data_IF_094471908264
#
_entry.id   IF_094471908264
#
_cell.length_a   1.000
_cell.length_b   1.000
_cell.length_c   1.000
_cell.angle_alpha   90.00
_cell.angle_beta   90.00
_cell.angle_gamma   90.00
#
_symmetry.space_group_name_H-M   'P 1'
#
loop_
_entity.id
_entity.type
_entity.pdbx_description
1 polymer ?
#
# COMPACT_ATOMS: atom_id res chain seq x y z
N UNK A 1 -6.13 18.35 35.09
CA UNK A 1 -5.91 19.20 34.51
C UNK A 1 -5.30 18.71 32.71
N UNK A 2 -6.98 19.45 32.39
CA UNK A 2 -6.91 19.19 30.54
C UNK A 2 -8.35 20.08 30.46
N UNK A 3 -8.33 21.19 30.94
CA UNK A 3 -9.38 21.95 29.99
C UNK A 3 -8.92 23.76 29.63
N UNK A 4 -7.84 24.02 30.13
CA UNK A 4 -7.49 25.37 29.82
C UNK A 4 -6.77 25.98 28.79
N UNK A 5 -6.34 24.58 27.69
CA UNK A 5 -5.41 24.56 26.67
C UNK A 5 -5.96 24.60 25.33
N UNK A 6 -7.37 24.43 25.27
CA UNK A 6 -8.41 24.49 24.13
C UNK A 6 -8.62 26.00 23.67
N UNK A 7 -8.62 26.87 24.79
CA UNK A 7 -9.28 28.10 24.64
C UNK A 7 -8.52 29.11 24.15
N UNK A 8 -7.23 28.77 23.80
CA UNK A 8 -5.75 29.99 23.46
C UNK A 8 -6.35 29.58 21.90
N UNK A 9 -6.13 28.54 21.28
CA UNK A 9 -5.33 27.72 19.83
C UNK A 9 -6.60 28.23 18.75
N UNK A 10 -8.55 28.20 19.73
CA UNK A 10 -9.63 28.37 18.93
C UNK A 10 -9.93 29.84 19.13
N UNK A 11 -9.59 30.78 20.21
CA UNK A 11 -9.29 32.40 19.88
C UNK A 11 -8.41 32.76 18.93
N UNK A 12 -6.92 32.37 18.84
CA UNK A 12 -6.43 32.14 17.81
C UNK A 12 -6.74 32.15 16.47
N UNK A 13 -7.39 31.28 16.03
CA UNK A 13 -8.04 30.71 14.98
C UNK A 13 -9.28 31.60 14.94
N UNK A 14 -9.84 31.68 15.68
CA UNK A 14 -11.14 33.21 15.34
C UNK A 14 -10.87 34.41 15.29
N UNK A 15 -9.79 34.57 15.64
CA UNK A 15 -8.76 35.81 15.24
C UNK A 15 -7.96 35.97 13.56
N UNK A 16 -7.90 35.11 13.51
CA UNK A 16 -7.26 35.07 11.86
C UNK A 16 -8.58 34.76 11.34
N UNK A 17 -9.58 34.13 10.84
CA UNK A 17 -10.71 34.12 10.35
C UNK A 17 -10.97 35.35 10.31
N UNK A 18 -11.20 36.09 11.07
CA UNK A 18 -12.07 37.62 11.86
C UNK A 18 -11.59 38.26 10.47
N UNK A 19 -9.89 38.61 10.51
CA UNK A 19 -9.53 39.62 9.69
C UNK A 19 -9.57 39.31 8.37
N UNK A 20 -9.08 38.03 7.87
CA UNK A 20 -9.53 37.63 6.50
C UNK A 20 -10.63 37.35 5.77
N UNK A 21 -12.01 37.46 6.73
CA UNK A 21 -13.28 37.35 6.68
C UNK A 21 -13.48 39.29 6.18
N UNK A 22 -13.25 39.94 6.77
CA UNK A 22 -13.34 41.42 6.85
C UNK A 22 -12.35 41.89 5.45
N UNK A 23 -11.04 41.41 5.40
CA UNK A 23 -10.64 41.55 4.19
C UNK A 23 -10.83 41.40 3.02
N UNK A 24 -11.52 40.08 2.88
CA UNK A 24 -12.37 39.52 1.71
C UNK A 24 -13.46 40.24 1.33
N UNK A 25 -14.24 40.73 2.63
CA UNK A 25 -15.37 41.64 2.61
C UNK A 25 -15.37 42.66 2.18
N UNK A 26 -14.71 43.25 2.58
CA UNK A 26 -13.71 45.07 2.13
C UNK A 26 -13.52 45.13 0.73
N UNK A 27 -12.57 44.37 0.34
CA UNK A 27 -12.02 44.07 -1.16
C UNK A 27 -13.22 43.99 -1.88
N UNK A 28 -14.37 42.80 -1.48
CA UNK A 28 -15.82 43.03 -2.33
C UNK A 28 -16.41 44.11 -2.17
N UNK A 29 -16.54 44.73 -1.47
CA UNK A 29 -17.55 46.28 -0.99
C UNK A 29 -16.88 47.21 -1.65
N UNK A 30 -15.66 46.96 -1.96
CA UNK A 30 -14.77 48.29 -2.61
C UNK A 30 -14.66 48.04 -4.43
N UNK A 31 -14.87 46.52 -4.53
CA UNK A 31 -14.88 46.42 -5.75
C UNK A 31 -16.19 46.61 -6.18
N UNK A 32 -17.09 46.66 -5.39
CA UNK A 32 -18.73 46.79 -5.71
C UNK A 32 -19.26 48.33 -5.73
N UNK A 33 -18.50 48.89 -5.21
CA UNK A 33 -18.36 50.13 -4.92
C UNK A 33 -17.49 51.19 -6.46
N UNK A 34 -16.54 50.64 -6.24
CA UNK A 34 -15.82 51.26 -7.74
C UNK A 34 -16.35 51.03 -8.85
N UNK A 35 -17.21 49.64 -9.35
CA UNK A 35 -18.42 49.30 -10.37
C UNK A 35 -19.20 49.87 -10.17
N UNK A 36 -20.07 50.53 -9.02
CA UNK A 36 -21.26 51.43 -9.25
C UNK A 36 -20.70 52.94 -9.34
N UNK A 37 -19.70 53.19 -9.09
CA UNK A 37 -19.22 54.51 -9.31
C UNK A 37 -19.00 54.98 -10.69
N UNK A 38 -18.32 53.76 -11.42
CA UNK A 38 -18.27 53.90 -13.27
C UNK A 38 -19.56 53.67 -13.92
N UNK A 39 -21.19 53.21 -12.93
CA UNK A 39 -22.11 53.53 -13.88
C UNK A 39 -22.70 54.70 -13.77
N UNK A 40 -21.89 55.69 -14.25
CA UNK A 40 -22.36 56.95 -14.19
C UNK A 40 -21.61 57.80 -15.88
N UNK A 41 -21.52 56.81 -16.23
CA UNK A 41 -21.27 57.22 -17.75
C UNK A 41 -21.15 55.99 -18.94
N UNK A 42 -22.29 56.14 -19.57
CA UNK A 42 -22.83 55.32 -20.64
C UNK A 42 -21.26 54.63 -21.88
N UNK A 43 -21.22 53.43 -21.78
CA UNK A 43 -20.60 52.41 -22.41
C UNK A 43 -20.40 51.48 -22.66
N UNK A 44 -18.86 51.15 -21.20
CA UNK A 44 -18.57 49.85 -20.86
C UNK A 44 -19.19 48.96 -20.00
N UNK A 45 -20.16 49.09 -19.73
CA UNK A 45 -21.10 47.85 -18.58
C UNK A 45 -20.83 46.30 -19.18
N UNK A 46 -21.40 46.30 -20.30
CA UNK A 46 -21.14 44.92 -20.80
C UNK A 46 -19.95 44.39 -21.25
N UNK A 47 -18.96 44.79 -21.14
CA UNK A 47 -17.57 44.02 -21.23
C UNK A 47 -17.17 43.73 -19.68
N UNK A 48 -17.38 44.90 -18.48
CA UNK A 48 -16.64 44.24 -17.31
C UNK A 48 -17.82 43.61 -16.41
N UNK A 49 -19.02 43.10 -17.03
CA UNK A 49 -19.92 42.01 -16.30
C UNK A 49 -19.70 40.90 -17.09
N UNK A 50 -18.53 40.83 -18.52
CA UNK A 50 -18.52 39.48 -19.20
C UNK A 50 -17.13 39.08 -18.97
N UNK A 51 -16.41 39.58 -17.87
CA UNK A 51 -14.71 39.69 -17.45
C UNK A 51 -15.27 38.85 -15.83
N UNK A 52 -16.39 40.01 -15.09
CA UNK A 52 -16.81 38.79 -14.02
C UNK A 52 -17.15 37.51 -14.56
N UNK A 53 -18.19 36.97 -15.50
CA UNK A 53 -18.75 35.70 -15.21
C UNK A 53 -17.83 34.85 -16.00
N UNK A 54 -16.85 35.69 -16.82
CA UNK A 54 -15.59 34.85 -16.98
C UNK A 54 -14.23 34.33 -15.66
N UNK A 55 -14.13 35.19 -15.11
CA UNK A 55 -13.80 35.19 -14.25
C UNK A 55 -14.00 33.82 -12.51
N UNK A 56 -15.74 34.49 -12.71
CA UNK A 56 -16.61 33.20 -11.89
C UNK A 56 -16.41 31.87 -12.09
N UNK A 57 -16.50 31.86 -13.87
CA UNK A 57 -16.17 30.34 -14.21
C UNK A 57 -15.29 30.00 -14.00
N UNK A 58 -14.12 30.58 -14.07
CA UNK A 58 -12.21 30.21 -13.87
C UNK A 58 -12.21 29.59 -12.41
N UNK A 59 -13.12 30.10 -11.41
CA UNK A 59 -13.39 29.99 -9.90
C UNK A 59 -13.96 28.64 -9.18
N UNK A 60 -15.34 28.38 -10.53
CA UNK A 60 -16.43 27.24 -10.02
C UNK A 60 -15.85 26.02 -10.80
N UNK A 61 -15.00 26.26 -11.82
CA UNK A 61 -14.07 24.94 -12.15
C UNK A 61 -12.74 24.76 -11.45
N UNK A 62 -12.60 25.58 -10.83
CA UNK A 62 -10.83 25.44 -9.42
C UNK A 62 -12.09 25.04 -8.52
N UNK A 63 -12.88 23.34 -8.40
CA UNK A 63 -12.89 22.86 -7.66
C UNK A 63 -11.23 22.44 -7.09
N UNK A 64 -11.10 22.46 -5.83
CA UNK A 64 -9.84 22.06 -5.33
C UNK A 64 -10.08 20.45 -5.82
N UNK A 65 -8.99 20.12 -6.83
CA UNK A 65 -8.81 18.26 -7.07
C UNK A 65 -8.33 17.58 -5.57
N UNK A 66 -8.68 16.94 -5.04
CA UNK A 66 -8.58 16.41 -3.87
C UNK A 66 -6.64 15.70 -4.53
N UNK A 67 -5.56 16.56 -3.59
CA UNK A 67 -4.35 16.25 -4.26
C UNK A 67 -4.30 14.73 -3.57
N UNK A 68 -3.87 14.19 -5.04
CA UNK A 68 -3.59 12.50 -5.04
C UNK A 68 -2.45 12.08 -4.50
N UNK A 69 -2.38 11.51 -3.68
CA UNK A 69 -1.18 11.35 -3.12
C UNK A 69 -0.89 9.34 -3.23
N UNK A 70 0.42 9.40 -3.49
CA UNK A 70 0.99 8.20 -4.84
C UNK A 70 1.06 8.36 -5.72
N UNK A 71 1.92 8.40 -6.85
CA UNK A 71 1.53 9.17 -8.18
C UNK A 71 0.74 8.58 -8.26
N UNK A 72 -0.75 9.65 -8.87
CA UNK A 72 -1.64 9.31 -9.19
C UNK A 72 -2.71 8.59 -8.19
N UNK A 73 -2.62 8.34 -7.15
CA UNK A 73 -3.00 7.69 -6.03
C UNK A 73 -3.66 8.50 -5.08
N UNK A 74 -4.60 8.14 -4.25
CA UNK A 74 -5.68 8.89 -3.21
C UNK A 74 -5.67 8.40 -1.91
N UNK A 75 -5.71 8.94 -0.57
CA UNK A 75 -6.19 8.62 0.97
C UNK A 75 -6.53 7.37 0.51
N UNK A 76 -5.90 6.14 1.36
CA UNK A 76 -6.47 5.13 1.51
C UNK A 76 -7.69 5.43 2.59
N UNK A 77 -8.90 4.21 2.72
CA UNK A 77 -9.52 4.44 3.74
C UNK A 77 -9.25 3.87 4.70
N UNK A 78 -9.80 4.42 5.76
CA UNK A 78 -9.45 3.76 7.22
C UNK A 78 -9.52 2.13 7.44
N UNK A 79 -8.60 1.41 7.65
CA UNK A 79 -8.42 -0.07 7.75
C UNK A 79 -8.57 -1.13 6.37
N UNK A 80 -8.94 -0.26 5.44
CA UNK A 80 -9.05 -1.01 4.30
C UNK A 80 -7.53 -2.05 3.98
N UNK A 81 -6.37 -1.76 4.30
CA UNK A 81 -4.97 -2.23 3.97
C UNK A 81 -4.61 -2.97 5.42
N UNK A 82 -5.37 -3.21 5.96
CA UNK A 82 -5.01 -3.65 7.92
C UNK A 82 -3.80 -4.20 7.76
N UNK A 83 -3.16 -5.01 7.08
CA UNK A 83 -2.39 -5.68 6.56
C UNK A 83 -0.81 -4.96 6.24
N UNK A 84 -0.53 -3.66 5.83
CA UNK A 84 0.45 -3.34 5.46
C UNK A 84 0.76 -2.86 6.82
N UNK A 85 2.23 -2.71 6.67
CA UNK A 85 3.12 -2.20 7.51
C UNK A 85 3.71 -1.81 6.76
N UNK A 86 4.38 -0.83 7.70
CA UNK A 86 5.66 0.62 7.56
C UNK A 86 6.55 -0.16 8.22
N UNK A 87 8.13 -0.56 7.73
CA UNK A 87 9.49 -0.47 8.17
C UNK A 87 10.49 0.69 8.48
N UNK A 88 10.61 1.18 9.67
CA UNK A 88 11.21 2.05 10.06
C UNK A 88 13.26 1.73 10.69
N UNK A 89 13.87 2.53 10.34
CA UNK A 89 15.19 2.24 10.84
C UNK A 89 15.27 2.67 11.90
N UNK A 90 16.04 1.85 13.20
CA UNK A 90 16.37 2.46 14.67
C UNK A 90 16.82 3.37 14.65
N UNK A 91 17.57 3.87 13.80
CA UNK A 91 18.79 5.28 13.44
C UNK A 91 17.65 6.47 12.69
N UNK A 92 16.50 6.03 12.11
CA UNK A 92 15.88 7.16 11.78
C UNK A 92 14.53 6.58 11.95
N UNK A 93 14.01 6.46 13.07
CA UNK A 93 12.82 6.30 13.66
C UNK A 93 11.31 6.77 13.18
N UNK A 94 12.05 7.92 12.45
CA UNK A 94 10.78 9.24 12.03
C UNK A 94 10.50 8.56 10.41
N UNK A 95 11.36 8.15 10.25
CA UNK A 95 10.98 8.06 8.43
C UNK A 95 10.70 6.50 7.91
N UNK A 96 9.49 6.49 7.25
CA UNK A 96 9.38 5.04 6.35
C UNK A 96 10.36 4.69 5.74
N UNK A 97 11.15 3.47 5.59
CA UNK A 97 12.47 3.34 5.00
C UNK A 97 11.50 2.25 3.87
N UNK A 98 10.58 1.28 4.59
CA UNK A 98 10.14 0.20 3.46
C UNK A 98 8.72 -0.05 3.93
N UNK A 99 7.77 -0.67 2.97
CA UNK A 99 6.67 -1.36 3.34
C UNK A 99 6.90 -2.28 3.68
N UNK A 100 5.85 -3.43 4.11
CA UNK A 100 5.86 -4.77 3.95
C UNK A 100 4.26 -5.15 4.21
N UNK A 101 3.88 -6.64 3.99
CA UNK A 101 2.77 -7.18 4.14
C UNK A 101 2.64 -8.52 5.49
N UNK A 102 1.60 -7.76 6.36
CA UNK A 102 1.34 -9.20 7.34
C UNK A 102 0.35 -10.40 6.62
N UNK A 103 1.84 -11.10 6.90
CA UNK A 103 0.64 -12.12 5.75
C UNK A 103 0.55 -13.68 6.66
N UNK A 104 0.71 -13.52 7.97
CA UNK A 104 0.23 -14.14 9.20
C UNK A 104 0.60 -13.22 10.07
N UNK A 105 0.05 -13.64 11.75
CA UNK A 105 -0.06 -13.09 13.01
C UNK A 105 1.07 -12.16 13.12
N UNK A 106 1.86 -13.20 12.74
CA UNK A 106 3.31 -12.49 13.52
C UNK A 106 4.51 -12.72 12.19
N UNK A 107 3.97 -12.44 10.86
CA UNK A 107 5.15 -12.43 9.93
C UNK A 107 4.45 -11.67 8.69
N UNK A 108 5.81 -10.82 9.33
CA UNK A 108 5.33 -9.99 7.75
C UNK A 108 6.56 -10.12 6.62
N UNK A 109 5.78 -9.91 4.87
CA UNK A 109 6.27 -10.01 3.74
C UNK A 109 7.30 -8.81 3.72
N UNK A 110 8.06 -8.82 3.03
CA UNK A 110 8.98 -7.53 2.10
C UNK A 110 9.80 -7.92 1.33
N UNK A 111 10.36 -6.73 0.97
CA UNK A 111 11.86 -7.03 -0.07
C UNK A 111 12.85 -7.46 0.77
N UNK A 112 13.81 -8.09 0.40
CA UNK A 112 15.10 -8.49 1.09
C UNK A 112 16.05 -7.10 1.16
N UNK A 113 15.87 -6.39 -0.24
CA UNK A 113 17.00 -5.07 0.18
C UNK A 113 16.38 -4.11 1.21
N UNK A 114 15.30 -4.15 2.02
CA UNK A 114 14.49 -3.86 2.95
C UNK A 114 15.01 -3.90 4.09
N UNK A 115 15.96 -5.20 4.13
CA UNK A 115 16.65 -5.95 5.37
C UNK A 115 18.40 -5.50 5.54
N UNK A 116 18.72 -4.42 6.01
CA UNK A 116 20.18 -4.30 6.44
C UNK A 116 20.22 -4.85 7.55
N UNK A 117 21.66 -5.47 7.25
CA UNK A 117 21.96 -6.20 8.94
C UNK A 117 22.36 -5.63 10.15
N UNK A 118 22.65 -4.12 9.72
CA UNK A 118 22.94 -3.54 10.66
C UNK A 118 22.04 -2.76 11.47
N UNK A 119 20.70 -2.56 11.17
CA UNK A 119 19.56 -1.81 11.42
C UNK A 119 18.44 -2.33 11.92
N UNK A 120 17.90 -3.08 12.99
CA UNK A 120 16.41 -3.45 13.66
C UNK A 120 15.42 -2.36 13.16
N UNK A 121 14.70 -3.08 12.43
CA UNK A 121 13.60 -2.41 11.94
C UNK A 121 12.28 -2.35 12.90
N UNK A 122 12.02 -1.25 13.21
CA UNK A 122 10.24 -1.32 13.94
C UNK A 122 9.14 -1.36 12.68
N UNK A 123 8.41 -2.00 12.89
CA UNK A 123 7.04 -1.92 12.27
C UNK A 123 5.70 -1.19 12.94
N UNK A 124 5.54 0.04 12.15
CA UNK A 124 4.27 1.22 12.37
C UNK A 124 3.28 1.38 11.40
N UNK A 125 1.95 1.12 11.56
CA UNK A 125 1.14 1.29 12.04
C UNK A 125 0.29 0.14 12.94
N UNK A 126 1.12 -0.69 13.67
CA UNK A 126 0.75 -1.39 14.32
C UNK A 126 1.47 -1.15 15.88
N UNK A 127 1.10 -0.66 16.88
CA UNK A 127 2.22 0.04 17.82
C UNK A 127 3.41 -0.90 18.32
N UNK A 128 4.84 -0.80 18.43
CA UNK A 128 5.99 -1.08 19.01
C UNK A 128 6.30 -2.30 19.15
N UNK A 129 6.27 -3.48 17.61
CA UNK A 129 6.73 -4.53 17.34
C UNK A 129 8.03 -4.82 16.96
N UNK A 130 9.01 -5.69 17.61
CA UNK A 130 10.49 -5.66 17.23
C UNK A 130 10.67 -7.20 16.55
N UNK A 131 11.57 -6.87 15.57
CA UNK A 131 11.59 -7.65 14.81
C UNK A 131 12.70 -8.64 15.71
N UNK A 132 12.37 -10.11 16.23
CA UNK A 132 12.81 -11.37 16.49
C UNK A 132 13.71 -12.16 15.57
N UNK A 133 13.45 -11.69 14.35
CA UNK A 133 14.20 -12.86 13.08
C UNK A 133 13.49 -12.17 11.94
N UNK A 134 14.93 -11.79 10.58
CA UNK A 134 14.55 -11.84 9.54
C UNK A 134 15.19 -13.56 8.98
N UNK A 135 14.89 -13.32 7.47
CA UNK A 135 14.74 -14.09 6.67
C UNK A 135 14.74 -13.84 5.36
N UNK A 136 15.89 -13.50 4.50
CA UNK A 136 16.11 -13.15 3.27
C UNK A 136 16.51 -14.47 3.02
N UNK A 137 15.64 -14.47 1.33
CA UNK A 137 16.01 -15.12 0.37
C UNK A 137 17.29 -15.81 -0.08
N UNK A 138 17.98 -16.60 0.20
CA UNK A 138 19.42 -17.15 0.09
C UNK A 138 19.83 -17.15 -0.95
N UNK A 139 19.26 -16.74 -2.22
CA UNK A 139 19.79 -16.48 -3.76
C UNK A 139 19.68 -14.93 -4.18
N UNK A 140 19.43 -13.97 -2.71
CA UNK A 140 18.99 -12.69 -2.95
C UNK A 140 20.73 -12.00 -3.58
N UNK A 141 20.13 -11.62 -4.50
CA UNK A 141 21.68 -10.82 -5.05
C UNK A 141 21.05 -9.08 -5.06
N UNK A 142 22.17 -7.93 -4.16
CA UNK A 142 21.79 -6.68 -4.69
C UNK A 142 21.69 -6.34 -5.60
N UNK A 143 22.85 -6.70 -6.78
CA UNK A 143 23.33 -6.21 -7.64
C UNK A 143 22.57 -6.15 -8.80
N UNK A 144 21.44 -7.08 -8.45
CA UNK A 144 20.78 -7.46 -10.15
C UNK A 144 19.18 -7.05 -9.26
N UNK A 145 19.15 -7.26 -7.95
CA UNK A 145 17.87 -7.13 -7.56
C UNK A 145 16.72 -8.87 -7.57
N UNK A 146 17.46 -9.79 -7.94
CA UNK A 146 16.65 -11.06 -8.23
C UNK A 146 16.89 -11.41 -6.50
N UNK A 147 15.58 -12.46 -6.38
CA UNK A 147 15.02 -12.77 -5.26
C UNK A 147 14.69 -12.33 -4.16
N UNK A 148 14.77 -10.87 -4.85
CA UNK A 148 14.16 -9.77 -4.03
C UNK A 148 13.08 -10.30 -2.87
N UNK A 149 13.65 -10.53 -1.63
CA UNK A 149 12.13 -11.08 -0.98
C UNK A 149 12.66 -11.60 0.29
N UNK A 150 12.06 -11.23 1.17
CA UNK A 150 12.50 -11.64 2.50
C UNK A 150 11.16 -11.52 3.78
N UNK A 151 10.84 -12.50 4.22
CA UNK A 151 10.49 -12.82 5.95
C UNK A 151 10.52 -12.27 7.05
N UNK A 152 9.75 -11.18 7.84
CA UNK A 152 10.18 -10.65 8.62
C UNK A 152 9.52 -11.07 10.26
N UNK A 153 9.99 -11.56 11.26
CA UNK A 153 8.85 -12.59 12.65
C UNK A 153 8.74 -11.04 13.35
N UNK A 154 7.71 -10.83 13.77
CA UNK A 154 7.57 -10.18 14.97
C UNK A 154 7.67 -10.73 16.77
N UNK A 155 7.85 -9.64 17.10
CA UNK A 155 7.91 -10.40 18.68
C UNK A 155 6.45 -10.97 19.15
N UNK A 156 5.73 -10.51 18.81
CA UNK A 156 4.26 -10.94 19.54
C UNK A 156 2.94 -10.57 18.26
N UNK A 157 1.84 -11.38 18.29
CA UNK A 157 1.05 -11.59 17.36
C UNK A 157 0.29 -10.00 16.85
N UNK A 158 0.34 -9.86 15.64
CA UNK A 158 -0.66 -8.31 15.53
C UNK A 158 -2.18 -8.98 15.85
N UNK A 159 -2.87 -8.33 16.27
CA UNK A 159 -4.51 -8.57 16.26
C UNK A 159 -5.21 -6.76 16.23
N UNK A 160 -6.27 -7.06 15.62
CA UNK A 160 -6.98 -5.87 15.42
C UNK A 160 -8.13 -6.19 15.01
N UNK A 161 -9.14 -6.09 15.70
CA UNK A 161 -10.51 -6.46 15.88
C UNK A 161 -11.36 -6.15 14.60
N UNK A 162 -12.07 -6.84 14.29
CA UNK A 162 -12.99 -6.87 13.30
C UNK A 162 -12.77 -6.40 11.53
N UNK A 163 -11.41 -7.13 11.78
CA UNK A 163 -10.44 -6.74 10.21
C UNK A 163 -11.16 -8.43 9.69
N UNK A 164 -10.98 -8.08 7.92
CA UNK A 164 -11.08 -9.24 7.82
C UNK A 164 -9.53 -10.24 7.77
N UNK A 165 -9.33 -11.27 6.15
CA UNK A 165 -8.32 -11.84 6.55
C UNK A 165 -7.31 -11.80 5.72
N UNK A 166 -6.10 -11.80 5.71
CA UNK A 166 -4.94 -11.53 5.12
C UNK A 166 -5.09 -11.67 3.65
N UNK A 167 -4.52 -11.05 2.91
CA UNK A 167 -4.37 -11.26 1.53
C UNK A 167 -3.81 -12.88 1.09
N UNK A 168 -4.52 -13.29 0.21
CA UNK A 168 -4.21 -14.77 -0.57
C UNK A 168 -2.76 -14.25 -1.33
N UNK A 169 -1.62 -15.49 -0.62
CA UNK A 169 -0.88 -15.48 -1.54
C UNK A 169 -1.11 -15.82 -3.59
N UNK A 170 -0.64 -14.78 -4.27
CA UNK A 170 -0.88 -14.99 -5.27
C UNK A 170 -0.47 -16.45 -6.25
N UNK A 171 -1.05 -17.08 -6.80
CA UNK A 171 -0.87 -18.53 -7.72
C UNK A 171 -0.61 -18.34 -8.80
N UNK A 172 0.19 -19.38 -9.05
CA UNK A 172 0.90 -19.12 -11.17
C UNK A 172 -0.08 -19.50 -12.21
N UNK A 173 -1.57 -20.07 -11.64
CA UNK A 173 -2.73 -19.59 -12.56
C UNK A 173 -3.62 -18.20 -12.33
N UNK A 174 -3.14 -17.51 -11.71
CA UNK A 174 -4.05 -16.72 -11.23
C UNK A 174 -3.74 -15.47 -12.49
N UNK A 175 -4.54 -14.89 -13.06
CA UNK A 175 -4.95 -14.15 -13.91
C UNK A 175 -5.39 -12.72 -13.12
N UNK A 176 -4.65 -11.96 -13.46
CA UNK A 176 -4.48 -10.34 -12.98
C UNK A 176 -4.80 -9.63 -13.98
N UNK A 177 -6.27 -9.64 -14.63
CA UNK A 177 -7.08 -8.72 -15.55
C UNK A 177 -7.59 -8.12 -15.15
N UNK A 178 -7.56 -8.40 -13.86
CA UNK A 178 -8.63 -7.13 -12.44
C UNK A 178 -7.70 -6.10 -11.94
N UNK A 179 -8.50 -4.77 -11.38
CA UNK A 179 -7.96 -3.68 -10.47
C UNK A 179 -6.71 -4.43 -10.01
N UNK A 180 -5.76 -4.08 -10.08
CA UNK A 180 -4.58 -3.76 -8.85
C UNK A 180 -4.34 -2.78 -8.18
N UNK A 181 -3.96 -2.84 -6.97
CA UNK A 181 -4.08 -1.65 -6.11
C UNK A 181 -2.46 -1.95 -5.49
N UNK A 182 -1.42 -0.89 -5.18
CA UNK A 182 -0.71 -0.51 -4.71
C UNK A 182 -0.71 0.37 -3.19
N UNK A 183 -0.87 0.35 -2.18
CA UNK A 183 -0.99 0.89 -0.90
C UNK A 183 0.78 0.93 -0.22
N UNK A 184 0.82 2.37 0.27
CA UNK A 184 1.91 2.66 1.19
C UNK A 184 2.11 3.75 1.41
N UNK A 185 3.22 4.65 2.03
CA UNK A 185 3.46 5.39 2.65
C UNK A 185 4.39 6.68 1.61
N UNK A 186 4.79 5.95 0.61
CA UNK A 186 6.13 6.28 -0.09
C UNK A 186 5.53 7.88 -0.98
N UNK A 187 6.59 8.22 -1.76
CA UNK A 187 6.83 9.68 -2.63
C UNK A 187 5.04 10.02 -3.01
N UNK A 188 4.60 10.50 -3.17
CA UNK A 188 3.30 11.07 -3.59
C UNK A 188 3.45 11.15 -5.34
N UNK A 189 5.01 12.18 -5.51
CA UNK A 189 5.04 12.46 -6.82
C UNK A 189 6.53 11.37 -6.89
N UNK A 190 7.54 11.65 -8.17
CA UNK A 190 9.05 10.93 -8.27
C UNK A 190 9.71 12.02 -7.12
N UNK A 191 9.35 13.47 -6.71
CA UNK A 191 10.29 14.11 -6.23
C UNK A 191 9.21 14.69 -4.76
N UNK A 192 8.56 14.47 -4.29
CA UNK A 192 7.54 15.03 -3.39
C UNK A 192 7.27 14.07 -2.20
N UNK A 193 7.27 14.21 -1.00
CA UNK A 193 7.03 13.16 -0.18
C UNK A 193 5.99 13.31 0.77
N UNK A 194 5.48 12.27 1.36
CA UNK A 194 4.08 12.17 1.72
C UNK A 194 4.00 13.40 2.73
N UNK A 195 2.58 14.47 2.66
CA UNK A 195 2.77 15.60 3.78
C UNK A 195 2.22 14.83 4.88
N UNK A 196 2.22 15.29 6.01
CA UNK A 196 1.91 15.36 7.45
C UNK A 196 0.21 16.01 7.37
N UNK A 197 -0.23 14.62 7.99
CA UNK A 197 -0.09 13.67 8.62
C UNK A 197 0.23 12.57 8.12
N UNK A 198 1.12 11.98 6.96
CA UNK A 198 1.18 10.90 6.21
C UNK A 198 0.20 9.48 6.86
N UNK A 199 -1.10 10.40 5.83
CA UNK A 199 -1.85 9.59 5.63
C UNK A 199 -1.70 8.01 4.47
N UNK A 200 -1.88 6.89 4.74
CA UNK A 200 -1.87 5.72 4.32
C UNK A 200 -2.30 5.97 2.65
N UNK A 201 -2.01 5.77 1.44
CA UNK A 201 -2.16 6.21 0.28
C UNK A 201 -2.57 4.68 -0.52
N UNK A 202 -3.15 4.90 -1.58
CA UNK A 202 -3.85 3.84 -2.97
C UNK A 202 -3.23 4.30 -4.04
N UNK A 203 -2.98 2.98 -4.72
CA UNK A 203 -2.96 3.65 -6.06
C UNK A 203 -3.96 2.65 -6.98
N UNK A 204 -4.60 2.66 -8.22
CA UNK A 204 -4.59 1.63 -8.77
C UNK A 204 -3.87 1.95 -10.32
N UNK A 205 -3.03 0.46 -10.38
CA UNK A 205 -2.62 0.50 -11.39
C UNK A 205 -2.58 -1.12 -12.33
N UNK A 206 -2.90 -0.67 -13.13
CA UNK A 206 -2.63 -2.41 -14.45
C UNK A 206 -1.42 -2.99 -14.25
N UNK A 207 -1.61 -4.27 -14.84
CA UNK A 207 -0.43 -4.68 -14.79
C UNK A 207 -0.11 -5.06 -16.24
N UNK A 208 1.22 -4.75 -16.24
CA UNK A 208 2.19 -4.84 -17.26
C UNK A 208 2.48 -6.12 -17.97
N UNK A 209 2.42 -6.87 -19.21
CA UNK A 209 2.81 -8.34 -19.36
C UNK A 209 4.52 -8.14 -19.37
N UNK A 210 5.28 -8.83 -18.70
CA UNK A 210 6.55 -9.32 -18.88
C UNK A 210 6.90 -9.50 -20.11
N UNK A 211 6.61 -9.68 -21.22
CA UNK A 211 7.38 -9.20 -22.53
C UNK A 211 7.10 -7.65 -23.24
N UNK A 212 6.26 -7.50 -21.96
CA UNK A 212 6.29 -5.85 -22.27
C UNK A 212 7.23 -5.01 -21.51
N UNK A 213 7.23 -5.17 -20.75
CA UNK A 213 7.78 -4.37 -20.04
C UNK A 213 9.40 -4.45 -20.08
N UNK A 214 9.59 -6.01 -19.93
CA UNK A 214 11.14 -6.32 -21.24
C UNK A 214 11.26 -5.04 -21.95
N UNK A 215 10.97 -4.47 -22.42
CA UNK A 215 11.48 -3.26 -23.91
C UNK A 215 11.79 -2.42 -23.01
N UNK A 216 11.66 -1.82 -21.82
CA UNK A 216 12.35 -1.33 -20.37
C UNK A 216 13.27 -1.56 -19.32
N UNK A 217 13.05 -2.46 -19.23
CA UNK A 217 13.84 -3.79 -18.52
C UNK A 217 14.66 -5.19 -18.92
N UNK A 218 15.71 -4.76 -20.41
CA UNK A 218 16.10 -6.42 -20.92
C UNK A 218 16.38 -7.20 -19.76
N UNK A 219 16.85 -6.88 -18.72
CA UNK A 219 16.97 -8.14 -17.60
C UNK A 219 15.88 -8.82 -16.35
N UNK A 220 14.52 -7.80 -17.56
CA UNK A 220 13.27 -8.65 -16.62
C UNK A 220 13.45 -10.12 -16.19
N UNK A 221 13.79 -10.52 -14.85
CA UNK A 221 13.65 -12.19 -14.79
C UNK A 221 12.10 -12.47 -14.79
N UNK A 222 11.63 -13.45 -15.30
CA UNK A 222 10.11 -14.68 -14.96
C UNK A 222 10.11 -14.39 -13.69
N UNK A 223 10.29 -14.81 -12.82
CA UNK A 223 10.34 -13.90 -11.28
C UNK A 223 9.75 -13.04 -11.01
N UNK A 224 9.80 -11.99 -11.56
CA UNK A 224 9.27 -10.47 -11.57
C UNK A 224 8.21 -10.28 -12.19
N UNK A 225 7.31 -9.38 -11.73
CA UNK A 225 6.16 -9.04 -12.42
C UNK A 225 6.22 -7.36 -12.41
N UNK A 226 5.59 -6.90 -13.76
CA UNK A 226 5.38 -5.49 -13.96
C UNK A 226 4.20 -4.82 -13.64
N UNK A 227 3.91 -3.76 -13.02
CA UNK A 227 3.08 -2.89 -12.88
C UNK A 227 2.67 -1.42 -12.67
N UNK A 228 2.06 -0.62 -13.41
CA UNK A 228 1.37 0.57 -13.26
C UNK A 228 1.61 1.63 -15.27
N UNK A 229 1.60 2.38 -14.91
CA UNK A 229 1.00 3.30 -16.41
C UNK A 229 1.92 4.99 -15.69
N UNK A 230 1.58 5.36 -17.25
CA UNK A 230 1.63 6.95 -16.70
C UNK A 230 0.95 7.86 -15.99
N UNK A 231 2.05 8.26 -14.92
CA UNK A 231 1.03 9.37 -13.67
C UNK A 231 0.65 8.26 -13.06
N UNK A 232 0.71 6.93 -12.94
CA UNK A 232 0.24 5.61 -11.77
C UNK A 232 1.36 4.72 -11.29
N UNK A 233 1.90 4.89 -10.36
CA UNK A 233 2.46 3.86 -9.69
C UNK A 233 3.15 3.59 -8.83
N UNK A 234 3.96 2.48 -8.16
CA UNK A 234 4.36 2.74 -6.81
C UNK A 234 5.77 3.69 -6.78
N UNK A 235 6.21 4.70 -5.17
CA UNK A 235 7.43 5.25 -5.69
C UNK A 235 7.88 4.94 -4.05
N UNK A 236 9.36 5.79 -3.66
CA UNK A 236 10.27 6.03 -2.70
C UNK A 236 9.69 5.51 -1.71
N UNK A 237 9.99 4.08 -0.79
CA UNK A 237 9.41 4.24 0.34
C UNK A 237 7.96 3.12 0.28
N UNK A 238 7.55 2.82 -1.05
CA UNK A 238 6.62 2.06 -0.88
C UNK A 238 7.30 0.53 -1.24
N UNK A 239 8.67 0.63 -1.40
CA UNK A 239 9.59 -0.68 -1.58
C UNK A 239 9.29 -1.40 -0.06
N UNK A 240 9.38 -2.99 -0.61
CA UNK A 240 8.64 -4.13 -0.04
C UNK A 240 7.05 -4.28 0.49
N UNK A 241 6.26 -2.83 0.30
CA UNK A 241 4.73 -2.78 0.15
C UNK A 241 4.44 -4.02 -0.95
N UNK A 242 2.71 -4.15 -0.90
CA UNK A 242 1.96 -4.82 -1.52
C UNK A 242 1.91 -3.97 -2.79
N UNK A 243 1.61 -5.11 -3.70
CA UNK A 243 1.14 -5.41 -4.94
C UNK A 243 -0.24 -6.29 -4.93
N UNK A 244 -1.50 -5.73 -4.40
CA UNK A 244 -2.54 -6.63 -4.50
C UNK A 244 -3.49 -6.90 -5.54
N UNK A 245 -4.17 -7.86 -5.93
CA UNK A 245 -5.22 -7.90 -7.47
C UNK A 245 -5.93 -8.80 -6.74
N UNK A 246 -7.43 -8.11 -7.58
CA UNK A 246 -8.73 -8.63 -7.19
C UNK A 246 -8.53 -10.18 -8.05
N UNK A 247 -8.94 -11.17 -7.54
CA UNK A 247 -8.82 -12.09 -8.09
C UNK A 247 -10.53 -12.90 -7.95
N UNK A 248 -11.26 -13.78 -8.97
CA UNK A 248 -12.17 -14.06 -8.10
C UNK A 248 -12.22 -15.77 -8.12
N UNK A 249 -12.62 -15.97 -6.55
CA UNK A 249 -12.63 -17.28 -6.44
C UNK A 249 -14.27 -18.14 -6.43
N UNK A 250 -14.66 -18.74 -7.29
CA UNK A 250 -16.02 -18.76 -7.61
C UNK A 250 -16.81 -17.50 -7.84
N UNK A 251 -17.85 -17.13 -7.35
CA UNK A 251 -18.39 -15.79 -7.00
C UNK A 251 -18.20 -14.56 -6.23
N UNK A 252 -17.02 -14.85 -5.21
CA UNK A 252 -16.24 -14.09 -4.52
C UNK A 252 -14.93 -13.50 -5.22
N UNK A 253 -15.28 -12.17 -4.52
CA UNK A 253 -13.53 -11.32 -4.91
C UNK A 253 -12.91 -11.38 -3.58
N UNK A 254 -11.81 -11.92 -3.86
CA UNK A 254 -10.27 -12.41 -2.97
C UNK A 254 -9.56 -11.08 -3.46
N UNK A 255 -8.47 -10.58 -2.71
CA UNK A 255 -7.27 -10.01 -2.39
C UNK A 255 -6.12 -11.01 -2.48
N UNK A 256 -5.84 -11.15 -3.59
CA UNK A 256 -4.30 -11.54 -3.82
C UNK A 256 -3.09 -10.66 -3.62
N UNK A 257 -2.00 -11.07 -3.38
CA UNK A 257 -0.89 -10.68 -2.88
C UNK A 257 0.21 -10.87 -4.24
N UNK A 258 0.01 -10.58 -5.31
CA UNK A 258 0.57 -10.74 -6.61
C UNK A 258 2.21 -10.39 -6.54
N UNK A 259 2.71 -9.29 -5.88
CA UNK A 259 3.90 -8.92 -6.11
C UNK A 259 4.24 -7.90 -4.96
N UNK A 260 5.38 -8.08 -4.79
CA UNK A 260 6.32 -6.68 -3.87
C UNK A 260 6.67 -5.79 -4.30
N UNK A 261 6.68 -4.53 -4.17
CA UNK A 261 7.29 -3.45 -4.60
C UNK A 261 8.61 -3.59 -4.41
N UNK A 262 9.59 -3.44 -5.71
CA UNK A 262 11.51 -4.15 -5.72
C UNK A 262 11.68 -2.89 -6.10
N UNK A 263 11.73 -1.94 -7.23
CA UNK A 263 12.58 -0.88 -8.53
C UNK A 263 11.50 -0.40 -9.35
N UNK A 264 12.21 0.27 -9.76
CA UNK A 264 11.93 0.98 -11.09
C UNK A 264 12.99 2.28 -11.54
N UNK A 265 12.70 2.31 -12.52
CA UNK A 265 13.34 3.87 -12.91
C UNK A 265 12.21 5.38 -13.33
N UNK A 266 12.28 6.05 -11.90
CA UNK A 266 11.72 6.93 -11.68
C UNK A 266 10.05 6.33 -11.05
N UNK A 267 9.33 7.04 -10.72
CA UNK A 267 7.23 6.81 -10.55
C UNK A 267 7.25 7.43 -11.57
N UNK A 268 5.77 6.69 -12.23
CA UNK A 268 5.16 6.74 -12.69
C UNK A 268 5.63 7.17 -14.67
N UNK A 269 6.43 6.90 -14.77
CA UNK A 269 7.10 7.31 -15.87
C UNK A 269 6.66 6.16 -16.79
N UNK A 270 6.00 6.86 -17.88
CA UNK A 270 5.25 6.01 -18.97
C UNK A 270 5.73 5.10 -19.77
N UNK A 271 6.98 4.92 -19.48
CA UNK A 271 7.42 3.99 -20.24
C UNK A 271 8.06 2.89 -19.53
N UNK A 272 8.60 3.44 -18.37
CA UNK A 272 8.89 2.72 -17.02
C UNK A 272 7.71 2.62 -15.77
N UNK A 273 7.01 1.12 -16.11
CA UNK A 273 6.93 0.80 -14.85
C UNK A 273 7.03 0.06 -13.59
N UNK A 274 6.46 0.37 -12.68
CA UNK A 274 7.64 -0.57 -11.18
C UNK A 274 7.59 -1.79 -11.56
N UNK A 275 8.52 -2.52 -10.77
CA UNK A 275 9.27 -3.61 -11.03
C UNK A 275 8.73 -4.59 -9.87
N UNK A 276 8.03 -5.18 -9.78
CA UNK A 276 7.92 -5.92 -8.49
C UNK A 276 8.23 -7.52 -8.18
N UNK A 277 8.44 -8.20 -6.77
CA UNK A 277 8.90 -9.49 -6.90
C UNK A 277 7.76 -10.53 -7.33
N UNK A 278 7.27 -11.33 -7.84
CA UNK A 278 6.29 -12.09 -8.04
C UNK A 278 6.02 -13.41 -7.15
N UNK A 279 5.18 -12.91 -6.52
CA UNK A 279 4.95 -13.98 -5.25
C UNK A 279 4.37 -15.05 -5.38
N UNK A 280 4.12 -15.58 -6.57
CA UNK A 280 3.59 -16.82 -7.17
C UNK A 280 4.71 -17.58 -7.09
N UNK A 281 5.75 -17.04 -7.55
CA UNK A 281 7.62 -17.71 -7.43
C UNK A 281 8.07 -18.73 -6.53
N UNK A 282 7.50 -17.38 -5.55
CA UNK A 282 7.84 -17.72 -3.53
C UNK A 282 7.21 -18.56 -2.97
N UNK A 283 5.70 -19.08 -3.79
CA UNK A 283 4.92 -19.68 -2.19
C UNK A 283 5.19 -20.51 -1.71
N UNK A 284 6.47 -21.24 -2.12
CA UNK A 284 6.97 -22.30 -1.24
C UNK A 284 8.02 -22.20 -0.27
N UNK A 285 8.47 -20.65 -0.58
CA UNK A 285 9.53 -19.81 0.36
C UNK A 285 8.73 -19.29 1.89
N UNK A 286 7.60 -18.91 1.27
CA UNK A 286 7.06 -18.49 2.21
C UNK A 286 6.38 -19.04 3.28
N UNK A 287 5.99 -20.14 2.88
CA UNK A 287 4.81 -20.95 3.52
C UNK A 287 5.78 -22.61 3.98
N UNK A 288 6.61 -22.43 3.40
CA UNK A 288 7.43 -23.24 4.69
C UNK A 288 8.70 -22.63 5.44
N UNK A 289 8.81 -21.02 5.37
CA UNK A 289 9.39 -20.46 6.49
C UNK A 289 8.31 -20.22 7.83
N UNK A 290 6.87 -20.15 7.20
CA UNK A 290 5.77 -19.60 8.22
C UNK A 290 5.40 -20.90 9.18
N UNK A 291 5.17 -22.07 8.32
CA UNK A 291 4.49 -22.75 8.88
C UNK A 291 5.84 -24.17 9.85
N UNK A 292 7.38 -23.78 9.76
CA UNK A 292 7.76 -23.80 10.52
C UNK A 292 8.46 -23.01 11.86
N UNK A 293 7.36 -22.24 11.94
CA UNK A 293 7.22 -21.21 13.26
C UNK A 293 6.61 -22.21 14.45
N UNK A 294 6.99 -22.58 15.32
CA UNK A 294 6.67 -23.22 16.64
C UNK A 294 6.10 -22.12 17.31
N UNK A 295 5.62 -21.08 17.02
CA UNK A 295 4.85 -19.74 18.08
C UNK A 295 3.33 -19.77 17.38
N UNK A 296 3.07 -20.44 16.15
CA UNK A 296 2.15 -20.32 15.22
C UNK A 296 0.80 -21.31 15.77
N UNK A 297 -0.37 -20.71 16.52
CA UNK A 297 -0.85 -21.47 16.96
C UNK A 297 -1.84 -22.59 15.69
N UNK A 298 -1.90 -22.04 14.97
CA UNK A 298 -2.73 -22.71 13.85
C UNK A 298 -1.87 -23.32 12.79
N UNK A 299 -0.36 -23.96 12.57
CA UNK A 299 0.07 -23.99 11.95
C UNK A 299 -0.21 -24.98 10.43
N UNK A 300 -1.78 -25.66 10.62
CA UNK A 300 -2.65 -26.29 9.70
C UNK A 300 -3.09 -25.67 8.71
N UNK A 301 -4.01 -24.30 9.24
CA UNK A 301 -4.81 -24.20 8.62
C UNK A 301 -4.59 -22.99 7.38
N UNK A 302 -3.28 -22.29 8.04
CA UNK A 302 -2.43 -21.17 6.87
C UNK A 302 -1.74 -22.08 5.72
N UNK A 303 -1.28 -22.96 5.95
CA UNK A 303 -0.67 -24.40 5.04
C UNK A 303 -1.88 -24.47 3.84
N UNK A 304 -3.15 -25.10 4.51
CA UNK A 304 -4.18 -25.22 3.60
C UNK A 304 -5.00 -24.17 2.56
N UNK A 305 -5.02 -22.90 3.40
CA UNK A 305 -5.65 -21.99 2.43
C UNK A 305 -4.21 -21.40 1.63
N UNK A 306 -3.09 -22.03 1.62
CA UNK A 306 -2.18 -21.09 0.62
C UNK A 306 -1.43 -22.01 0.43
N UNK A 307 -1.23 -23.50 0.51
CA UNK A 307 -0.33 -24.39 -0.22
C UNK A 307 -1.50 -25.12 -0.75
N UNK A 308 -1.72 -25.21 -2.26
CA UNK A 308 -2.60 -26.14 -2.87
C UNK A 308 -2.72 -27.55 -2.25
N UNK A 309 -3.76 -28.25 -2.04
CA UNK A 309 -3.55 -29.46 -1.38
C UNK A 309 -2.63 -30.53 -1.50
N UNK A 310 -1.87 -31.30 -2.78
CA UNK A 310 -0.98 -31.73 -2.99
C UNK A 310 0.14 -31.53 -1.85
N UNK A 311 0.79 -29.68 -1.66
CA UNK A 311 1.54 -29.84 -0.63
C UNK A 311 1.07 -29.96 0.61
N UNK A 312 0.12 -29.67 1.33
CA UNK A 312 -0.24 -29.98 2.29
C UNK A 312 -0.34 -31.70 2.97
N UNK A 313 -0.52 -32.43 1.62
CA UNK A 313 -0.75 -33.89 1.99
C UNK A 313 0.92 -34.22 2.27
N UNK A 314 2.04 -33.95 1.28
CA UNK A 314 3.09 -34.02 1.19
C UNK A 314 3.81 -33.82 2.70
N UNK A 315 3.83 -33.12 3.51
CA UNK A 315 4.47 -32.33 4.44
C UNK A 315 3.73 -33.05 5.42
N UNK A 316 2.32 -33.72 5.34
CA UNK A 316 1.91 -34.84 6.48
C UNK A 316 2.80 -36.63 5.95
N UNK A 317 2.85 -36.86 5.62
CA UNK A 317 3.24 -37.88 4.89
C UNK A 317 4.79 -37.93 5.52
N UNK A 318 5.22 -36.46 6.31
CA UNK A 318 7.06 -36.63 7.10
C UNK A 318 6.44 -37.14 8.11
N UNK A 319 6.70 -37.98 9.02
CA UNK A 319 6.34 -38.76 10.90
C UNK A 319 6.99 -37.46 11.99
N UNK A 320 8.14 -37.03 11.07
CA UNK A 320 8.20 -35.48 11.92
C UNK A 320 7.64 -34.58 12.08
N UNK A 321 7.09 -34.30 11.22
CA UNK A 321 5.66 -33.26 11.20
C UNK A 321 4.08 -33.65 11.31
N UNK A 322 3.87 -34.87 11.07
CA UNK A 322 2.69 -35.37 11.46
C UNK A 322 2.13 -35.11 13.00
N UNK A 323 3.34 -34.84 13.89
CA UNK A 323 3.41 -35.26 15.58
C UNK A 323 2.91 -33.38 15.95
N UNK A 324 3.28 -32.50 15.05
CA UNK A 324 2.75 -31.10 15.15
C UNK A 324 1.82 -30.66 14.82
N UNK A 325 0.48 -31.50 14.22
CA UNK A 325 -0.59 -31.35 13.57
C UNK A 325 -1.22 -31.72 14.96
N UNK A 326 -2.84 -31.01 15.11
CA UNK A 326 -3.40 -31.32 16.00
C UNK A 326 -4.65 -32.39 15.91
N UNK A 327 -5.36 -33.12 16.52
CA UNK A 327 -6.28 -34.07 15.96
C UNK A 327 -7.09 -34.03 15.21
N UNK A 328 -7.59 -32.57 15.17
CA UNK A 328 -9.09 -32.28 14.57
C UNK A 328 -8.36 -32.39 13.23
N UNK A 329 -7.45 -31.75 12.92
CA UNK A 329 -6.86 -31.43 11.58
C UNK A 329 -6.68 -32.64 10.71
N UNK A 330 -5.82 -34.03 11.52
CA UNK A 330 -6.06 -34.83 11.28
C UNK A 330 -7.18 -35.84 10.53
N UNK A 331 -8.41 -35.23 11.06
CA UNK A 331 -9.57 -35.59 10.72
C UNK A 331 -10.52 -35.25 9.62
N UNK A 332 -10.13 -34.01 9.26
CA UNK A 332 -10.51 -32.87 8.16
C UNK A 332 -9.55 -33.52 6.94
N UNK A 333 -8.60 -33.88 7.12
CA UNK A 333 -7.36 -34.14 5.99
C UNK A 333 -7.52 -35.70 5.46
N UNK A 334 -8.18 -36.74 6.40
CA UNK A 334 -8.58 -37.85 6.55
C UNK A 334 -9.96 -38.56 5.94
N UNK A 335 -11.04 -37.10 6.22
CA UNK A 335 -12.02 -37.39 5.52
C UNK A 335 -12.08 -36.51 4.29
N UNK A 336 -11.92 -36.81 3.17
CA UNK A 336 -12.60 -37.01 1.70
C UNK A 336 -11.69 -36.45 0.36
N UNK A 337 -11.46 -37.42 -0.21
CA UNK A 337 -12.39 -38.57 -1.68
C UNK A 337 -14.36 -37.37 -1.52
N UNK A 338 -14.27 -36.43 -1.01
CA UNK A 338 -15.53 -35.84 -1.69
C UNK A 338 -15.34 -34.74 -2.15
N UNK A 339 -16.51 -34.80 -3.32
CA UNK A 339 -16.99 -33.83 -4.47
C UNK A 339 -17.16 -32.28 -3.27
N UNK A 340 -16.50 -31.27 -3.43
CA UNK A 340 -17.22 -30.02 -3.11
C UNK A 340 -18.34 -29.69 -4.61
N UNK A 341 -19.59 -29.37 -3.98
CA UNK A 341 -20.20 -28.34 -4.58
C UNK A 341 -19.80 -27.16 -4.39
#
# INVERSE_FOLDING_TARGET
MTLNRINWYTKWIASQYSVLFQDILFVYVVLVKSVCTMCACNFSCSFHLLVALLSLSLIVFSHPQSRSSIVGGEDAKESVWWWIAAIVRNDDPTTIYCGGTLVADTWVLTAAHCIDTIHLYGVTEVNDFNIVKSVIHHKYNDEDLSFDIALVRLDRPVRVPGVGPYPYLGDSKDNYEGPCCVAGWGQITENDPLPVPRTLQEVTVPIVPNDSCKKSYPDLKPEMICAGKSGKDSCQGDSGGPLMCISKDGSKEIWKLAGIVSYGIGCGRAAFPGVYTRVSSYRDFITIKISKDPSHPNNSLFCLLNSGKRFCSLMIRTERLRRSFSPQVIRLLNQDNTQCL
#
